data_IF_719163092933
#
_entry.id   IF_719163092933
#
_cell.length_a   1.000
_cell.length_b   1.000
_cell.length_c   1.000
_cell.angle_alpha   90.00
_cell.angle_beta   90.00
_cell.angle_gamma   90.00
#
_symmetry.space_group_name_H-M   'P 1'
#
loop_
_entity.id
_entity.type
_entity.pdbx_description
1 polymer ?
#
# COMPACT_ATOMS: atom_id res chain seq x y z
N UNK A 1 3.45 -4.33 -21.79
CA UNK A 1 2.75 -4.26 -20.83
C UNK A 1 3.21 -4.06 -19.82
N UNK A 2 3.14 -3.53 -18.34
CA UNK A 2 2.85 -3.08 -16.82
C UNK A 2 2.01 -4.17 -16.50
N UNK A 3 2.46 -4.94 -15.80
CA UNK A 3 1.92 -5.56 -14.61
C UNK A 3 2.01 -5.35 -13.24
N UNK A 4 1.09 -4.59 -12.70
CA UNK A 4 1.30 -4.38 -11.02
C UNK A 4 0.63 -5.10 -9.67
N UNK A 5 1.60 -5.68 -9.28
CA UNK A 5 0.86 -6.87 -8.04
C UNK A 5 1.51 -5.59 -6.88
N UNK A 6 0.15 -5.39 -6.14
CA UNK A 6 0.72 -4.64 -5.04
C UNK A 6 -0.12 -4.60 -3.65
N UNK A 7 0.37 -4.26 -2.50
CA UNK A 7 -0.92 -4.45 -1.41
C UNK A 7 -2.15 -3.19 -1.78
N UNK A 8 -3.31 -3.51 -1.05
CA UNK A 8 -4.36 -2.63 -0.69
C UNK A 8 -4.38 -1.33 -0.27
N UNK A 9 -3.91 -0.96 0.48
CA UNK A 9 -3.31 0.10 1.38
C UNK A 9 -3.13 1.24 0.57
N UNK A 10 -2.64 2.17 1.54
CA UNK A 10 -2.33 3.73 0.78
C UNK A 10 -0.78 3.43 0.44
N UNK A 11 -0.04 2.64 1.12
CA UNK A 11 1.39 2.23 0.52
C UNK A 11 1.61 1.96 -0.46
N UNK A 12 1.23 0.63 -0.87
CA UNK A 12 0.64 -0.33 -1.79
C UNK A 12 0.34 0.52 -3.28
N UNK A 13 -0.73 1.40 -2.78
CA UNK A 13 -1.32 1.99 -4.27
C UNK A 13 -0.71 3.43 -4.24
N UNK A 14 0.64 4.10 -3.70
CA UNK A 14 1.09 4.93 -3.23
C UNK A 14 2.65 4.63 -3.97
N UNK A 15 2.77 3.28 -3.94
CA UNK A 15 4.18 2.68 -4.90
C UNK A 15 3.74 2.40 -6.31
N UNK A 16 2.50 1.85 -6.75
CA UNK A 16 1.92 1.77 -7.53
C UNK A 16 1.64 2.76 -8.54
N UNK A 17 1.28 3.79 -7.91
CA UNK A 17 1.25 5.28 -8.69
C UNK A 17 2.58 6.05 -9.27
N UNK A 18 3.25 5.70 -8.45
CA UNK A 18 4.87 6.49 -8.41
C UNK A 18 5.32 5.36 -9.52
N UNK A 19 5.18 3.98 -9.67
CA UNK A 19 5.93 3.67 -10.80
C UNK A 19 5.05 3.19 -11.97
N UNK A 20 3.88 3.57 -12.11
CA UNK A 20 3.24 4.00 -13.37
C UNK A 20 3.69 5.35 -13.96
N UNK A 21 3.71 6.39 -13.26
CA UNK A 21 4.01 7.65 -13.97
C UNK A 21 5.56 7.65 -13.78
N UNK A 22 6.66 7.01 -13.64
CA UNK A 22 8.21 7.20 -13.83
C UNK A 22 8.42 6.05 -14.89
N UNK A 23 8.04 5.55 -14.74
CA UNK A 23 8.07 4.54 -16.41
C UNK A 23 7.66 4.96 -17.36
N UNK A 24 6.58 6.05 -17.46
CA UNK A 24 5.85 6.46 -18.38
C UNK A 24 4.97 5.37 -19.30
N UNK A 25 4.34 4.05 -18.65
CA UNK A 25 3.41 2.92 -19.10
C UNK A 25 2.37 3.52 -19.42
N UNK A 26 1.81 3.71 -20.19
CA UNK A 26 0.46 3.88 -20.60
C UNK A 26 -0.58 2.70 -20.45
N UNK A 27 0.22 1.71 -20.93
CA UNK A 27 -0.79 0.09 -20.78
C UNK A 27 -0.41 -0.27 -19.38
N UNK A 28 -1.03 -0.62 -18.54
CA UNK A 28 -0.80 -1.53 -16.83
C UNK A 28 -2.15 -2.11 -16.60
N UNK A 29 -1.74 -3.47 -15.96
CA UNK A 29 -2.62 -3.83 -14.83
C UNK A 29 -2.58 -4.00 -13.64
N UNK A 30 -3.29 -3.67 -13.00
CA UNK A 30 -2.72 -3.51 -11.65
C UNK A 30 -3.76 -4.94 -10.62
N UNK A 31 -3.41 -5.69 -10.05
CA UNK A 31 -3.59 -6.72 -8.79
C UNK A 31 -3.46 -5.95 -7.60
N UNK A 32 -4.26 -6.07 -6.33
CA UNK A 32 -4.27 -5.84 -5.12
C UNK A 32 -3.99 -7.32 -4.35
N UNK A 33 -2.94 -7.86 -3.47
CA UNK A 33 -2.86 -8.51 -3.67
C UNK A 33 -2.08 -8.06 -1.36
N UNK A 34 -2.35 -9.64 -0.79
CA UNK A 34 -1.84 -9.75 0.90
C UNK A 34 -0.71 -10.83 0.22
N UNK A 35 0.43 -10.32 1.19
CA UNK A 35 1.64 -11.74 1.95
C UNK A 35 0.71 -12.79 1.58
N UNK A 36 -0.66 -13.27 2.36
CA UNK A 36 -0.99 -14.59 1.97
C UNK A 36 -1.55 -15.22 0.81
N UNK A 37 -2.06 -13.92 0.08
CA UNK A 37 -2.52 -14.39 -1.17
C UNK A 37 -1.65 -14.11 -2.47
N UNK A 38 -0.31 -13.43 -1.86
CA UNK A 38 0.53 -12.69 -3.58
C UNK A 38 0.98 -13.92 -4.90
N UNK A 39 0.95 -15.40 -3.82
CA UNK A 39 1.84 -16.13 -5.08
C UNK A 39 0.58 -16.59 -5.85
N UNK A 40 -0.80 -16.25 -5.55
CA UNK A 40 -2.69 -16.32 -6.23
C UNK A 40 -1.92 -15.16 -6.98
N UNK A 41 -2.12 -14.05 -7.07
CA UNK A 41 -2.87 -12.86 -7.72
C UNK A 41 -1.02 -12.59 -9.03
N UNK A 42 0.16 -12.96 -8.62
CA UNK A 42 1.07 -13.30 -9.56
C UNK A 42 0.56 -14.58 -10.51
N UNK A 43 -0.19 -15.52 -9.79
CA UNK A 43 0.03 -16.73 -10.83
C UNK A 43 -1.17 -16.55 -11.95
N UNK A 44 -2.21 -15.58 -11.95
CA UNK A 44 -2.87 -14.70 -12.92
C UNK A 44 -2.27 -13.99 -13.95
N UNK A 45 -1.45 -13.57 -13.63
CA UNK A 45 -0.36 -12.58 -14.77
C UNK A 45 -0.33 -13.21 -15.76
N UNK A 46 -0.77 -12.51 -16.84
CA UNK A 46 -0.62 -13.00 -18.28
C UNK A 46 0.40 -12.53 -18.93
N UNK A 47 2.01 -12.26 -18.00
CA UNK A 47 2.90 -11.38 -18.56
C UNK A 47 3.82 -12.50 -19.71
N UNK A 48 4.55 -11.93 -20.77
CA UNK A 48 5.04 -12.59 -21.53
C UNK A 48 6.23 -11.84 -21.82
N UNK A 49 7.19 -12.13 -23.08
CA UNK A 49 8.60 -11.50 -23.35
C UNK A 49 8.16 -9.92 -23.42
N UNK A 50 9.72 -9.28 -22.91
CA UNK A 50 9.27 -7.73 -22.87
C UNK A 50 7.89 -7.25 -21.77
N UNK A 51 7.23 -7.97 -21.25
CA UNK A 51 6.84 -7.13 -20.20
C UNK A 51 7.44 -7.25 -18.93
N UNK A 52 6.44 -6.13 -18.18
CA UNK A 52 7.45 -6.16 -17.04
C UNK A 52 6.93 -6.39 -15.73
N UNK A 53 6.72 -7.08 -14.35
CA UNK A 53 6.02 -7.39 -13.82
C UNK A 53 6.74 -6.55 -12.17
N UNK A 54 5.53 -5.77 -11.50
CA UNK A 54 6.17 -5.43 -10.46
C UNK A 54 5.62 -5.69 -9.06
N UNK A 55 5.91 -6.36 -8.43
CA UNK A 55 5.81 -6.40 -6.72
C UNK A 55 6.23 -5.29 -5.95
N UNK A 56 4.94 -4.81 -5.37
CA UNK A 56 5.36 -3.28 -4.46
C UNK A 56 4.56 -3.99 -3.01
N UNK A 57 5.39 -3.19 -1.98
CA UNK A 57 4.84 -3.36 -0.67
C UNK A 57 4.12 -4.80 -0.18
N UNK A 58 4.86 -6.05 -0.78
CA UNK A 58 4.41 -7.05 -0.22
C UNK A 58 5.34 -7.99 0.62
N UNK A 59 5.47 -8.61 1.53
CA UNK A 59 6.22 -8.78 2.25
C UNK A 59 6.33 -10.39 1.59
N UNK A 60 6.85 -11.43 2.08
CA UNK A 60 7.21 -13.12 1.86
C UNK A 60 6.41 -13.39 2.86
N UNK A 61 5.38 -14.26 2.32
CA UNK A 61 4.38 -15.00 3.62
C UNK A 61 5.01 -16.65 3.67
N UNK A 62 6.08 -16.79 4.58
CA UNK A 62 7.08 -18.03 4.69
C UNK A 62 5.68 -19.56 4.32
N UNK A 63 4.73 -19.77 4.77
CA UNK A 63 3.82 -21.16 4.18
C UNK A 63 3.70 -20.80 2.90
N UNK A 64 4.03 -19.89 1.83
CA UNK A 64 3.70 -20.23 0.99
C UNK A 64 4.86 -19.25 -0.12
N UNK A 65 6.31 -19.96 0.39
CA UNK A 65 7.43 -19.19 -0.31
C UNK A 65 7.94 -20.39 -1.22
N UNK A 66 7.75 -21.47 -0.80
CA UNK A 66 7.88 -22.38 -2.52
C UNK A 66 6.70 -22.10 -3.47
N UNK A 67 5.44 -22.16 -3.71
CA UNK A 67 4.41 -21.80 -4.33
C UNK A 67 4.91 -20.25 -5.00
N UNK A 68 5.26 -18.99 -4.11
CA UNK A 68 5.67 -18.10 -4.81
C UNK A 68 6.97 -18.18 -5.99
N UNK A 69 7.94 -19.11 -5.18
CA UNK A 69 9.03 -19.52 -5.81
C UNK A 69 8.48 -20.30 -7.64
N UNK A 70 7.70 -20.95 -7.43
CA UNK A 70 6.82 -21.18 -8.64
C UNK A 70 6.83 -20.60 -9.86
N UNK A 71 5.64 -19.35 -9.13
CA UNK A 71 4.98 -18.55 -9.86
C UNK A 71 6.37 -17.73 -10.64
N UNK A 72 6.88 -17.22 -9.78
CA UNK A 72 8.22 -16.38 -10.20
C UNK A 72 8.64 -16.85 -10.98
N UNK A 73 9.24 -17.84 -10.96
CA UNK A 73 10.31 -19.13 -12.19
C UNK A 73 9.06 -19.28 -13.77
N UNK A 74 7.86 -19.29 -13.34
CA UNK A 74 7.23 -19.37 -14.42
C UNK A 74 6.26 -18.18 -15.41
N UNK A 75 6.76 -16.92 -14.36
CA UNK A 75 6.70 -16.17 -15.06
C UNK A 75 8.23 -15.32 -15.64
N UNK A 76 9.08 -15.37 -15.28
CA UNK A 76 10.22 -15.65 -15.81
C UNK A 76 10.73 -16.22 -17.16
N UNK A 77 10.33 -17.65 -16.83
CA UNK A 77 10.77 -18.47 -18.20
C UNK A 77 9.71 -17.70 -19.44
N UNK A 78 8.63 -17.41 -19.26
CA UNK A 78 7.93 -16.58 -20.23
C UNK A 78 8.46 -15.22 -20.67
N UNK A 79 9.35 -15.26 -20.31
CA UNK A 79 10.60 -13.81 -20.53
C UNK A 79 9.82 -12.45 -20.15
N UNK A 80 9.78 -12.66 -19.51
CA UNK A 80 8.69 -11.22 -18.74
C UNK A 80 10.23 -10.97 -17.43
N UNK A 81 10.23 -9.78 -17.64
CA UNK A 81 10.61 -9.30 -16.44
C UNK A 81 10.32 -8.89 -14.76
N UNK A 82 11.05 -9.05 -13.46
CA UNK A 82 10.42 -9.21 -12.33
C UNK A 82 11.06 -8.09 -11.40
N UNK A 83 10.25 -7.32 -11.05
CA UNK A 83 11.02 -5.95 -9.91
C UNK A 83 10.30 -6.19 -8.66
N UNK A 84 10.99 -6.26 -7.53
CA UNK A 84 10.35 -5.99 -6.27
C UNK A 84 11.21 -5.11 -5.29
N UNK A 85 9.86 -4.33 -5.01
CA UNK A 85 10.14 -3.13 -3.90
C UNK A 85 9.78 -3.64 -3.06
N UNK A 86 10.45 -3.40 -1.64
CA UNK A 86 9.34 -3.79 0.02
C UNK A 86 10.21 -3.21 0.94
N UNK A 87 9.79 -2.82 2.27
CA UNK A 87 10.50 -2.29 3.04
C UNK A 87 10.10 -3.02 4.01
N UNK A 88 9.32 -4.39 4.45
CA UNK A 88 9.31 -5.25 5.73
C UNK A 88 10.38 -5.89 5.68
N UNK A 89 10.56 -6.47 6.94
CA UNK A 89 11.76 -7.35 7.42
C UNK A 89 11.84 -9.04 6.73
N UNK A 90 12.88 -8.82 5.53
CA UNK A 90 13.17 -10.15 5.13
C UNK A 90 14.41 -11.19 5.49
N UNK A 91 14.16 -12.26 5.29
CA UNK A 91 15.34 -13.23 5.56
C UNK A 91 16.13 -13.23 4.93
N UNK A 92 17.52 -13.70 4.88
CA UNK A 92 18.66 -13.32 3.55
C UNK A 92 18.67 -14.48 2.69
N UNK A 93 17.52 -15.54 3.69
CA UNK A 93 17.36 -16.80 2.73
C UNK A 93 16.32 -16.61 2.11
N UNK A 94 15.67 -15.54 2.37
CA UNK A 94 14.53 -15.71 1.16
C UNK A 94 14.78 -14.65 -0.57
N UNK A 95 15.60 -13.78 -0.17
CA UNK A 95 16.29 -12.89 -0.97
C UNK A 95 17.43 -13.85 -1.79
N UNK A 96 18.30 -14.55 -1.40
CA UNK A 96 18.47 -15.61 -2.22
C UNK A 96 18.25 -16.29 -3.03
N UNK A 97 16.89 -17.26 -2.15
CA UNK A 97 16.30 -18.02 -3.29
C UNK A 97 15.03 -17.76 -4.23
N UNK A 98 14.85 -16.34 -3.96
CA UNK A 98 14.10 -15.69 -4.77
C UNK A 98 14.72 -14.45 -5.58
N UNK A 99 15.62 -14.22 -5.95
CA UNK A 99 16.74 -13.18 -6.27
C UNK A 99 16.90 -13.84 -7.68
N UNK A 100 17.15 -15.41 -8.12
CA UNK A 100 17.06 -15.59 -9.22
C UNK A 100 16.21 -15.50 -9.95
N UNK A 101 14.96 -15.19 -9.64
CA UNK A 101 13.80 -14.39 -10.60
C UNK A 101 13.54 -13.28 -10.41
N UNK A 102 13.53 -12.81 -9.68
CA UNK A 102 13.32 -10.95 -9.84
C UNK A 102 14.21 -10.02 -9.33
N UNK A 103 14.44 -8.74 -9.66
CA UNK A 103 15.19 -8.20 -9.51
C UNK A 103 14.89 -7.71 -7.79
N UNK A 104 15.49 -7.92 -6.55
CA UNK A 104 14.27 -7.70 -5.36
C UNK A 104 15.28 -6.48 -4.61
N UNK A 105 14.68 -5.48 -4.15
CA UNK A 105 15.24 -4.54 -3.44
C UNK A 105 14.35 -4.38 -2.35
N UNK A 106 15.15 -4.25 -0.87
CA UNK A 106 14.58 -4.30 0.29
C UNK A 106 15.13 -2.94 1.01
N UNK A 107 14.17 -2.41 1.52
CA UNK A 107 14.68 -0.77 1.85
C UNK A 107 14.14 -0.76 3.54
N UNK A 108 14.09 -0.93 4.86
CA UNK A 108 13.46 -0.71 5.99
C UNK A 108 13.78 0.68 6.67
N UNK A 109 14.46 1.47 5.91
CA UNK A 109 14.42 2.91 6.00
C UNK A 109 13.64 4.09 5.71
N UNK A 110 12.32 3.67 5.14
CA UNK A 110 11.30 3.75 4.10
C UNK A 110 10.22 3.12 4.06
N UNK A 111 8.62 3.78 3.74
CA UNK A 111 8.12 3.01 2.96
C UNK A 111 7.78 2.26 1.69
N UNK A 112 7.19 1.80 1.10
CA UNK A 112 7.53 0.78 0.20
C UNK A 112 7.60 1.46 -0.99
N UNK A 113 6.51 2.61 -0.84
CA UNK A 113 6.19 3.88 -1.62
C UNK A 113 7.61 4.67 -2.22
N UNK A 114 8.19 5.02 -1.18
CA UNK A 114 10.00 5.36 -0.91
C UNK A 114 10.95 4.50 -1.62
N UNK A 115 10.71 3.03 -1.22
CA UNK A 115 11.43 2.13 -2.05
C UNK A 115 11.55 2.47 -3.34
N UNK A 116 10.15 2.12 -4.19
CA UNK A 116 9.88 2.53 -5.35
C UNK A 116 10.21 3.43 -6.21
N UNK A 117 9.96 4.82 -5.13
CA UNK A 117 10.66 6.08 -5.40
C UNK A 117 12.21 6.21 -5.60
N UNK A 118 13.19 5.18 -4.82
CA UNK A 118 14.13 5.92 -4.46
C UNK A 118 15.20 4.30 -5.56
N UNK A 119 14.29 3.29 -6.03
CA UNK A 119 15.42 2.01 -6.47
C UNK A 119 14.78 1.94 -7.71
N UNK A 120 13.03 2.50 -8.03
CA UNK A 120 13.01 1.92 -9.48
C UNK A 120 14.23 2.57 -10.73
N UNK A 121 14.70 2.43 -11.80
CA UNK A 121 14.96 2.65 -12.70
C UNK A 121 15.07 3.67 -13.63
N UNK A 122 14.12 4.51 -13.21
CA UNK A 122 13.68 5.90 -13.74
C UNK A 122 13.92 6.77 -12.62
N UNK A 123 14.15 7.52 -12.90
CA UNK A 123 15.36 9.00 -12.32
C UNK A 123 14.68 9.85 -12.19
N UNK A 124 13.60 10.62 -11.48
CA UNK A 124 13.65 11.68 -11.53
C UNK A 124 13.17 13.02 -9.97
N UNK A 125 14.01 13.41 -10.09
CA UNK A 125 14.08 14.22 -8.81
C UNK A 125 12.75 15.69 -9.00
N UNK A 126 12.06 15.36 -8.70
CA UNK A 126 10.62 16.42 -8.60
C UNK A 126 9.54 16.37 -7.27
N UNK A 127 9.72 17.48 -6.72
CA UNK A 127 9.38 17.99 -5.34
C UNK A 127 7.81 17.18 -5.38
N UNK A 128 6.93 17.35 -6.39
CA UNK A 128 6.21 16.47 -6.11
C UNK A 128 5.65 15.45 -5.28
N UNK A 129 6.66 14.45 -6.27
CA UNK A 129 6.90 13.16 -6.11
C UNK A 129 7.46 12.90 -4.53
N UNK A 130 8.44 14.10 -4.35
CA UNK A 130 9.11 14.30 -2.80
C UNK A 130 7.97 14.30 -1.75
N UNK A 131 7.25 15.35 -2.13
CA UNK A 131 6.52 15.48 -0.58
C UNK A 131 5.13 14.41 -1.02
N UNK A 132 5.05 13.65 -1.85
CA UNK A 132 3.52 12.91 -2.11
C UNK A 132 4.61 11.37 -1.21
N UNK A 133 5.90 11.50 -1.03
CA UNK A 133 6.40 9.61 -0.90
C UNK A 133 6.19 10.50 0.79
N UNK A 134 6.71 11.32 1.02
CA UNK A 134 6.70 11.82 2.74
C UNK A 134 5.15 11.92 3.08
N UNK A 135 4.57 12.34 2.48
CA UNK A 135 3.37 11.98 3.26
C UNK A 135 3.01 10.89 3.49
N UNK A 136 2.91 10.16 2.54
CA UNK A 136 2.47 8.03 2.57
C UNK A 136 3.37 7.72 4.10
N UNK A 137 4.63 7.87 3.59
CA UNK A 137 5.62 7.19 4.60
C UNK A 137 5.23 8.04 6.03
N UNK A 138 4.44 8.89 6.22
CA UNK A 138 4.45 9.79 7.18
C UNK A 138 2.99 8.65 7.83
N UNK A 139 2.38 8.64 6.85
CA UNK A 139 1.29 7.66 7.64
C UNK A 139 1.60 6.02 7.84
N UNK A 140 2.48 5.71 7.01
CA UNK A 140 2.78 4.19 6.68
C UNK A 140 4.09 3.97 8.46
N UNK A 141 4.77 4.90 8.68
CA UNK A 141 5.70 4.87 9.69
C UNK A 141 5.06 5.18 10.93
N UNK A 142 3.68 5.58 10.78
CA UNK A 142 3.05 6.07 12.11
C UNK A 142 3.47 7.48 13.03
N UNK A 143 4.09 8.36 11.68
CA UNK A 143 4.72 9.47 12.48
C UNK A 143 4.25 10.39 12.40
N UNK A 144 3.19 10.78 11.47
CA UNK A 144 2.24 11.83 11.41
C UNK A 144 2.95 13.24 11.26
N UNK A 145 3.77 12.85 10.58
CA UNK A 145 4.78 14.80 10.73
C UNK A 145 4.39 14.99 9.86
N UNK A 146 3.42 15.34 8.51
CA UNK A 146 2.80 15.71 7.46
C UNK A 146 1.65 15.28 7.82
N UNK A 147 1.15 16.80 7.37
CA UNK A 147 -0.66 17.24 7.52
C UNK A 147 -1.50 16.57 6.62
N UNK A 148 -0.97 15.88 5.49
CA UNK A 148 -1.75 14.54 4.58
C UNK A 148 -1.86 13.76 4.90
N UNK A 149 -0.82 13.55 5.59
CA UNK A 149 -0.47 11.58 5.78
C UNK A 149 -1.91 11.06 6.60
N UNK A 150 -2.67 12.06 7.59
CA UNK A 150 -4.25 11.49 8.35
C UNK A 150 -5.41 11.66 7.14
N UNK A 151 -5.09 12.76 6.08
CA UNK A 151 -6.04 12.79 5.22
C UNK A 151 -6.54 11.71 3.95
N UNK A 152 -4.90 11.17 3.91
CA UNK A 152 -4.66 10.07 2.48
C UNK A 152 -5.32 8.74 3.04
N UNK A 153 -3.91 8.70 4.46
CA UNK A 153 -4.57 7.39 5.11
C UNK A 153 -6.13 7.37 5.28
N UNK A 154 -6.83 7.57 5.38
CA UNK A 154 -8.45 7.57 5.97
C UNK A 154 -9.23 7.87 4.46
N UNK A 155 -8.48 8.28 3.31
CA UNK A 155 -9.33 8.10 2.10
C UNK A 155 -8.84 6.59 1.61
N UNK A 156 -7.37 5.98 1.71
CA UNK A 156 -7.46 5.31 1.10
C UNK A 156 -8.04 3.92 1.52
N UNK A 157 -8.23 4.03 2.64
CA UNK A 157 -8.90 2.82 3.81
C UNK A 157 -10.46 2.94 3.53
N UNK A 158 -11.52 4.15 3.06
CA UNK A 158 -12.38 4.41 2.93
C UNK A 158 -14.15 3.88 2.98
N UNK A 159 -13.57 2.60 1.59
CA UNK A 159 -14.15 1.42 1.28
C UNK A 159 -13.67 0.44 1.21
N UNK A 160 -12.99 -0.14 1.22
CA UNK A 160 -12.01 -1.33 1.20
C UNK A 160 -12.13 -2.02 0.04
N UNK A 161 -12.65 -1.47 -0.73
CA UNK A 161 -13.31 -2.87 -1.47
C UNK A 161 -12.23 -2.42 -3.21
N UNK A 162 -12.16 -3.13 -4.19
CA UNK A 162 -11.53 -3.18 -5.48
C UNK A 162 -11.12 -1.77 -6.11
N UNK A 163 -13.01 -1.66 -6.30
CA UNK A 163 -13.11 -0.33 -6.95
C UNK A 163 -12.87 0.93 -6.59
N UNK A 164 -12.73 1.23 -5.48
CA UNK A 164 -12.33 2.55 -4.18
C UNK A 164 -10.28 2.23 -4.31
N UNK A 165 -10.00 1.24 -4.40
CA UNK A 165 -8.26 1.04 -4.50
C UNK A 165 -7.68 1.52 -5.78
N UNK A 166 -9.06 1.27 -7.07
CA UNK A 166 -8.64 1.67 -8.56
C UNK A 166 -8.62 3.01 -8.27
N UNK A 167 -9.79 3.52 -7.66
CA UNK A 167 -9.69 4.99 -8.34
C UNK A 167 -8.93 5.53 -7.11
N UNK A 168 -8.73 5.91 -6.18
CA UNK A 168 -7.63 5.97 -5.57
C UNK A 168 -6.13 6.06 -6.25
N UNK A 169 -6.06 4.97 -7.04
CA UNK A 169 -4.55 5.22 -7.33
C UNK A 169 -4.77 5.53 -8.60
N UNK A 170 -5.96 5.52 -9.25
CA UNK A 170 -6.25 7.04 -10.72
C UNK A 170 -6.63 8.05 -10.52
N UNK A 171 -6.42 8.68 -9.17
CA UNK A 171 -6.56 10.00 -7.88
C UNK A 171 -4.63 10.39 -8.02
N UNK A 172 -4.17 9.18 -7.44
CA UNK A 172 -2.71 9.13 -7.05
C UNK A 172 -1.75 9.28 -8.52
N UNK A 173 -1.90 8.25 -9.83
CA UNK A 173 -1.85 8.91 -10.97
C UNK A 173 -2.05 10.48 -11.38
N UNK A 174 -3.12 10.56 -11.38
CA UNK A 174 -3.43 11.82 -11.75
C UNK A 174 -2.55 13.78 -11.44
N UNK A 175 -2.26 12.97 -9.63
CA UNK A 175 -1.56 14.13 -9.12
C UNK A 175 -0.16 14.16 -9.56
N UNK A 176 0.40 12.49 -9.83
CA UNK A 176 1.60 12.60 -10.20
C UNK A 176 1.93 12.78 -11.44
N UNK A 177 1.17 12.68 -12.24
CA UNK A 177 1.24 13.38 -13.54
C UNK A 177 1.28 14.93 -13.85
N UNK A 178 0.63 15.73 -13.06
CA UNK A 178 0.75 16.71 -12.92
C UNK A 178 -1.10 17.61 -13.72
N UNK A 179 -1.79 16.63 -14.11
CA UNK A 179 -3.02 16.36 -14.30
C UNK A 179 -4.73 17.15 -12.94
N UNK A 180 -4.12 16.21 -11.70
CA UNK A 180 -4.60 16.72 -10.60
C UNK A 180 -3.11 18.09 -9.92
N UNK A 181 -3.80 19.24 -9.35
CA UNK A 181 -2.45 20.05 -8.82
C UNK A 181 -2.80 19.73 -7.22
N UNK A 182 -3.56 19.43 -6.47
CA UNK A 182 -3.89 19.74 -4.81
C UNK A 182 -4.30 17.62 -5.21
N UNK A 183 -2.92 17.45 -3.76
CA UNK A 183 -3.41 16.21 -3.16
C UNK A 183 -5.02 15.75 -2.41
N UNK A 184 -4.92 16.55 -1.69
CA UNK A 184 -6.03 16.84 -0.76
C UNK A 184 -7.36 17.89 -1.28
N UNK A 185 -7.59 17.53 -2.39
CA UNK A 185 -8.98 17.95 -3.38
C UNK A 185 -10.27 18.23 -2.20
N UNK A 186 -11.36 18.50 -2.79
CA UNK A 186 -12.27 19.02 -2.16
C UNK A 186 -13.48 17.19 -1.85
N UNK A 187 -12.62 16.28 -2.49
CA UNK A 187 -13.23 15.01 -2.69
C UNK A 187 -12.72 14.18 -1.10
N UNK A 188 -11.05 14.19 -1.28
CA UNK A 188 -10.13 13.80 -0.19
C UNK A 188 -11.13 14.31 1.01
N UNK A 189 -11.48 15.88 1.00
CA UNK A 189 -11.99 16.67 1.89
C UNK A 189 -13.16 15.68 2.34
N UNK A 190 -14.59 16.04 1.61
CA UNK A 190 -15.56 15.47 1.89
C UNK A 190 -15.28 13.98 2.03
N UNK A 191 -14.92 13.08 1.24
CA UNK A 191 -14.54 11.78 2.12
C UNK A 191 -13.92 11.20 3.73
N UNK A 192 -13.18 12.25 3.72
CA UNK A 192 -12.68 12.07 5.17
C UNK A 192 -13.40 12.67 6.25
N UNK A 193 -13.76 13.97 5.75
CA UNK A 193 -15.17 14.08 6.78
C UNK A 193 -16.36 13.64 6.92
N UNK A 194 -16.31 12.93 6.20
CA UNK A 194 -18.10 11.73 5.96
C UNK A 194 -17.41 10.50 7.04
N UNK A 195 -15.95 10.39 6.61
CA UNK A 195 -15.00 8.93 7.90
C UNK A 195 -14.82 9.38 9.43
N UNK A 196 -14.33 11.03 9.72
CA UNK A 196 -14.57 11.26 11.05
C UNK A 196 -15.97 11.34 11.56
N UNK A 197 -16.68 12.18 11.15
CA UNK A 197 -18.30 12.06 11.44
C UNK A 197 -18.49 10.56 12.13
N UNK A 198 -17.98 9.64 11.06
CA UNK A 198 -18.41 8.51 11.43
C UNK A 198 -17.30 8.03 12.71
N UNK A 199 -16.46 7.76 12.53
CA UNK A 199 -15.16 8.07 13.51
C UNK A 199 -16.01 8.23 15.11
N UNK A 200 -16.30 9.42 14.82
CA UNK A 200 -16.66 10.26 16.40
C UNK A 200 -17.96 9.87 16.98
N UNK A 201 -18.87 9.56 15.87
CA UNK A 201 -19.85 8.59 16.77
C UNK A 201 -19.51 7.47 17.03
N UNK A 202 -18.88 6.54 16.48
CA UNK A 202 -18.57 5.07 17.17
C UNK A 202 -17.76 5.36 18.58
N UNK A 203 -16.95 6.11 18.54
CA UNK A 203 -15.90 6.23 19.75
C UNK A 203 -16.79 6.72 20.10
N UNK A 204 -17.83 7.61 20.64
CA UNK A 204 -18.62 8.43 21.01
C UNK A 204 -19.59 7.29 21.89
N UNK A 205 -20.22 5.96 20.94
CA UNK A 205 -21.18 5.34 21.43
C UNK A 205 -20.19 4.13 22.25
N UNK A 206 -19.00 3.56 21.89
CA UNK A 206 -18.12 2.55 23.09
C UNK A 206 -17.62 2.90 23.91
N UNK A 207 -17.43 4.88 24.20
CA UNK A 207 -16.99 5.38 25.61
C UNK A 207 -18.38 5.32 26.41
N UNK A 208 -19.35 5.54 25.78
CA UNK A 208 -20.94 5.67 26.41
C UNK A 208 -21.49 4.01 26.54
N UNK A 209 -20.76 3.20 26.22
CA UNK A 209 -21.36 1.38 26.51
C UNK A 209 -19.83 0.87 26.92
N UNK A 210 -19.03 1.60 27.54
CA UNK A 210 -17.64 1.14 28.30
C UNK A 210 -17.93 0.55 29.86
N UNK A 211 -17.55 -0.43 29.96
CA UNK A 211 -18.07 -1.04 31.26
C UNK A 211 -16.73 -0.82 32.20
N UNK A 212 -16.52 -0.20 33.12
CA UNK A 212 -15.59 -0.06 34.18
C UNK A 212 -15.39 -0.99 35.04
N UNK A 213 -14.53 -1.10 35.47
CA UNK A 213 -14.26 -2.32 36.95
C UNK A 213 -12.93 -1.55 37.32
N UNK A 214 -12.72 -1.88 38.38
CA UNK A 214 -11.56 -1.48 39.36
C UNK A 214 -11.15 -3.01 40.24
N UNK A 215 -10.01 -2.96 39.72
CA UNK A 215 -9.20 -4.60 40.54
C UNK A 215 -7.94 -4.22 41.09
N UNK A 216 -7.32 -3.77 42.52
CA UNK A 216 -6.26 -3.62 43.25
C UNK A 216 -5.38 -1.80 42.59
N UNK A 217 -6.80 -1.17 42.68
CA UNK A 217 -6.51 -0.11 42.81
C UNK A 217 -6.50 0.22 40.93
N UNK A 218 -6.39 -0.40 39.98
CA UNK A 218 -6.49 -0.02 38.98
C UNK A 218 -7.82 0.03 37.99
N UNK A 219 -8.08 0.98 37.25
CA UNK A 219 -9.29 1.17 36.86
C UNK A 219 -9.73 0.34 35.19
N UNK A 220 -10.07 -0.56 34.57
CA UNK A 220 -10.12 -1.13 33.71
C UNK A 220 -11.35 -1.18 33.03
N UNK A 221 -11.40 -0.69 31.26
CA UNK A 221 -12.54 -0.56 30.79
C UNK A 221 -12.78 -0.99 29.95
N UNK A 222 -14.16 -1.75 29.73
CA UNK A 222 -13.83 -2.80 28.69
C UNK A 222 -15.26 -2.70 27.74
N UNK A 223 -15.16 -2.77 26.51
CA UNK A 223 -16.22 -2.14 25.38
C UNK A 223 -16.49 -3.02 24.29
N UNK A 224 -17.50 -3.51 23.83
CA UNK A 224 -17.26 -4.38 22.66
C UNK A 224 -17.68 -3.68 21.52
N UNK A 225 -16.63 -3.59 20.69
CA UNK A 225 -16.65 -2.88 19.45
C UNK A 225 -17.51 -3.91 18.39
N UNK A 226 -18.89 -3.50 17.81
CA UNK A 226 -20.14 -3.53 16.89
C UNK A 226 -19.55 -2.97 15.75
N UNK A 227 -18.98 -2.84 15.28
CA UNK A 227 -18.92 -2.03 13.72
C UNK A 227 -18.13 -2.24 13.16
N UNK A 228 -18.22 -1.33 11.98
CA UNK A 228 -16.96 -1.64 10.78
C UNK A 228 -16.20 -0.16 10.41
N UNK A 229 -15.78 0.67 11.89
CA UNK A 229 -15.11 1.53 11.46
C UNK A 229 -13.54 1.20 11.33
N UNK A 230 -12.88 1.73 10.57
CA UNK A 230 -11.45 1.01 10.07
C UNK A 230 -10.99 0.65 11.48
N UNK A 231 -10.12 -0.75 11.53
CA UNK A 231 -9.41 -0.71 12.54
C UNK A 231 -8.42 0.56 13.48
N UNK A 232 -8.24 1.12 12.42
CA UNK A 232 -7.15 2.36 12.43
C UNK A 232 -7.33 3.54 12.36
N UNK A 233 -9.04 3.66 13.38
CA UNK A 233 -8.86 4.78 13.72
C UNK A 233 -8.33 5.68 14.74
N UNK A 234 -7.38 6.69 14.69
CA UNK A 234 -6.96 7.32 15.14
C UNK A 234 -7.31 8.37 16.02
N UNK A 235 -8.67 8.71 16.31
CA UNK A 235 -9.34 9.37 17.44
C UNK A 235 -9.66 8.59 18.48
#
# INVERSE_FOLDING_TARGET
MLFLVVHGDLDGLAAAAIYIVLSGSREYEVRFAEPTTLHRELGRVKASAGDRVVIADLGVNRPNLGRLEEVLRAIRSRGASIEWYDHHVWDEAWLERLGSYARIVVDTSTCGAGVVYSYAPFRRRDRRFERFVEAVCAADLWRFDRWEAPWLYRYAAYRGDRGWSLHVLEKFVAYLSGVLEELVDDEVRDVVAAVAEREVKEVSQLLRDMVRVRVGGIELGFTLRRGSVPESSIL
#
